data_IF_112539974383
#
_entry.id   IF_112539974383
#
_cell.length_a   1.000
_cell.length_b   1.000
_cell.length_c   1.000
_cell.angle_alpha   90.00
_cell.angle_beta   90.00
_cell.angle_gamma   90.00
#
_symmetry.space_group_name_H-M   'P 1'
#
loop_
_entity.id
_entity.type
_entity.pdbx_description
1 polymer ?
#
# COMPACT_ATOMS: atom_id res chain seq x y z
N UNK A 1 -6.56 21.72 -25.53
CA UNK A 1 -6.06 22.80 -25.38
C UNK A 1 -5.49 23.43 -26.76
N UNK A 2 -6.94 24.24 -27.26
CA UNK A 2 -6.92 24.58 -28.85
C UNK A 2 -6.75 26.32 -28.28
N UNK A 3 -6.80 26.95 -27.54
CA UNK A 3 -7.09 28.66 -26.70
C UNK A 3 -5.89 29.06 -25.78
N UNK A 4 -5.15 27.81 -25.63
CA UNK A 4 -4.15 28.77 -24.74
C UNK A 4 -2.44 29.48 -25.61
N UNK A 5 -2.87 30.66 -25.30
CA UNK A 5 -2.01 31.23 -25.80
C UNK A 5 -0.76 30.93 -25.03
N UNK A 6 0.21 30.59 -25.26
CA UNK A 6 1.90 30.59 -24.42
C UNK A 6 2.06 31.69 -23.96
N UNK A 7 2.34 32.38 -25.09
CA UNK A 7 2.45 34.38 -24.71
C UNK A 7 2.25 34.75 -23.03
N UNK A 8 0.82 34.16 -22.60
CA UNK A 8 0.06 34.39 -21.33
C UNK A 8 0.48 33.49 -20.02
N UNK A 9 1.11 32.29 -20.32
CA UNK A 9 1.95 31.80 -19.13
C UNK A 9 2.94 32.01 -18.13
N UNK A 10 3.85 32.98 -18.94
CA UNK A 10 4.53 33.89 -18.34
C UNK A 10 4.51 34.47 -17.47
N UNK A 11 3.51 35.43 -18.05
CA UNK A 11 3.26 36.76 -16.61
C UNK A 11 2.52 36.01 -15.63
N UNK A 12 1.42 34.97 -15.92
CA UNK A 12 0.95 34.21 -14.92
C UNK A 12 1.53 33.73 -14.02
N UNK A 13 3.13 32.69 -14.15
CA UNK A 13 3.76 32.05 -13.58
C UNK A 13 4.34 33.24 -12.29
N UNK A 14 4.93 34.25 -13.00
CA UNK A 14 5.64 35.67 -12.40
C UNK A 14 4.48 36.18 -11.17
N UNK A 15 3.24 36.12 -11.40
CA UNK A 15 2.79 36.22 -10.16
C UNK A 15 2.24 35.59 -9.07
N UNK A 16 2.56 34.42 -9.03
CA UNK A 16 3.20 33.56 -8.02
C UNK A 16 3.89 33.61 -7.12
N UNK A 17 3.18 33.73 -5.68
CA UNK A 17 3.94 34.07 -4.24
C UNK A 17 4.77 32.70 -3.85
N UNK A 18 5.93 33.51 -3.54
CA UNK A 18 6.67 32.46 -2.79
C UNK A 18 6.37 31.55 -1.40
N UNK A 19 4.71 32.23 -1.29
CA UNK A 19 4.06 31.43 0.01
C UNK A 19 3.49 30.23 -0.22
N UNK A 20 2.54 30.55 -1.47
CA UNK A 20 2.25 29.44 -2.39
C UNK A 20 2.84 28.57 -2.77
N UNK A 21 4.00 28.16 -3.42
CA UNK A 21 4.98 27.40 -3.86
C UNK A 21 5.18 26.50 -2.08
N UNK A 22 5.66 27.35 -1.55
CA UNK A 22 6.60 26.50 -0.19
C UNK A 22 5.08 25.84 0.54
N UNK A 23 4.03 26.41 0.78
CA UNK A 23 2.52 25.61 0.96
C UNK A 23 2.10 24.26 -0.36
N UNK A 24 2.29 24.53 -1.05
CA UNK A 24 2.02 23.19 -2.28
C UNK A 24 3.16 22.22 -1.53
N UNK A 25 4.36 22.91 -1.84
CA UNK A 25 5.78 21.92 -1.41
C UNK A 25 5.05 21.31 -0.31
N UNK A 26 4.97 21.44 0.82
CA UNK A 26 4.28 21.04 2.12
C UNK A 26 3.25 20.15 1.85
N UNK A 27 2.13 20.90 1.25
CA UNK A 27 1.12 19.77 0.79
C UNK A 27 1.45 18.59 0.14
N UNK A 28 2.39 18.39 -0.84
CA UNK A 28 2.78 17.32 -1.39
C UNK A 28 3.81 16.41 -0.75
N UNK A 29 4.54 17.02 0.00
CA UNK A 29 5.85 16.45 0.85
C UNK A 29 5.06 15.75 2.13
N UNK A 30 4.14 16.02 2.97
CA UNK A 30 3.40 15.70 4.02
C UNK A 30 2.65 14.52 3.85
N UNK A 31 1.79 13.94 2.87
CA UNK A 31 1.40 12.52 2.36
C UNK A 31 2.23 11.50 2.24
N UNK A 32 3.87 11.76 1.50
CA UNK A 32 4.77 11.26 1.05
C UNK A 32 5.33 10.73 2.75
N UNK A 33 5.66 11.81 3.66
CA UNK A 33 6.08 10.93 5.08
C UNK A 33 5.29 10.48 5.84
N UNK A 34 4.04 10.94 5.86
CA UNK A 34 3.11 10.31 6.53
C UNK A 34 2.78 8.96 6.48
N UNK A 35 2.82 8.16 4.91
CA UNK A 35 2.65 7.14 4.51
C UNK A 35 4.62 6.47 4.73
N UNK A 36 5.24 7.16 4.38
CA UNK A 36 6.43 6.84 5.04
C UNK A 36 6.63 5.72 6.58
N UNK A 37 6.11 6.44 7.73
CA UNK A 37 6.10 7.06 8.70
C UNK A 37 5.01 5.44 9.21
N UNK A 38 3.77 5.04 8.70
CA UNK A 38 2.93 4.37 8.42
C UNK A 38 3.44 3.10 7.93
N UNK A 39 4.09 3.02 7.09
CA UNK A 39 4.97 1.79 6.63
C UNK A 39 6.09 1.42 7.41
N UNK A 40 6.70 2.30 8.62
CA UNK A 40 7.81 1.73 9.26
C UNK A 40 7.04 1.33 10.66
N UNK A 41 5.92 2.29 10.70
CA UNK A 41 4.62 0.88 11.69
C UNK A 41 4.24 -0.39 11.27
N UNK A 42 4.01 -0.60 10.14
CA UNK A 42 3.41 -1.68 9.76
C UNK A 42 5.07 -2.94 9.88
N UNK A 43 5.87 -1.84 9.26
CA UNK A 43 7.38 -3.07 9.63
C UNK A 43 7.92 -3.23 10.99
N UNK A 44 7.39 -2.51 11.68
CA UNK A 44 7.96 -2.69 12.92
C UNK A 44 8.21 -3.95 13.76
N UNK A 45 7.17 -4.53 13.98
CA UNK A 45 7.63 -5.78 14.27
C UNK A 45 7.95 -6.95 13.50
N UNK A 46 8.47 -7.00 12.14
CA UNK A 46 9.44 -7.57 11.58
C UNK A 46 11.03 -7.07 11.94
N UNK A 47 11.22 -5.92 11.56
CA UNK A 47 12.47 -5.26 11.52
C UNK A 47 12.18 -3.49 11.85
N UNK A 48 12.61 -3.18 13.40
CA UNK A 48 12.77 -1.85 13.78
C UNK A 48 13.63 -0.92 12.59
N UNK A 49 13.10 -0.03 11.57
CA UNK A 49 14.07 0.69 10.26
C UNK A 49 13.59 2.19 10.70
N UNK A 50 14.70 2.60 10.16
CA UNK A 50 15.08 4.02 10.33
C UNK A 50 14.28 4.70 9.16
N UNK A 51 13.56 6.32 10.16
CA UNK A 51 12.77 6.72 9.01
C UNK A 51 13.81 7.67 7.85
N UNK A 52 15.21 7.83 8.36
CA UNK A 52 15.94 7.90 7.31
C UNK A 52 16.13 7.03 5.98
N UNK A 53 15.79 6.13 6.27
CA UNK A 53 15.92 4.77 5.14
C UNK A 53 14.36 4.54 4.50
N UNK A 54 13.35 4.70 5.45
CA UNK A 54 12.21 4.48 4.65
C UNK A 54 11.33 5.37 3.54
N UNK A 55 11.77 6.34 3.95
CA UNK A 55 11.45 7.86 3.86
C UNK A 55 11.55 8.05 2.05
N UNK A 56 13.32 7.75 1.69
CA UNK A 56 13.72 7.61 0.54
C UNK A 56 13.46 6.32 -0.81
N UNK A 57 13.61 5.74 0.11
CA UNK A 57 12.77 4.63 -0.59
C UNK A 57 11.55 4.56 -0.83
N UNK A 58 10.72 4.66 -0.31
CA UNK A 58 9.25 5.50 -0.32
C UNK A 58 9.02 6.52 -1.60
N UNK A 59 9.87 7.59 -1.30
CA UNK A 59 9.39 8.55 -2.51
C UNK A 59 10.27 7.96 -3.70
N UNK A 60 11.09 7.13 -3.96
CA UNK A 60 11.32 6.42 -5.17
C UNK A 60 10.41 5.60 -5.87
N UNK A 61 9.52 4.80 -4.85
CA UNK A 61 8.86 4.07 -5.37
C UNK A 61 7.64 4.61 -5.69
N UNK A 62 7.23 5.82 -5.15
CA UNK A 62 6.06 6.44 -6.02
C UNK A 62 6.67 6.97 -7.09
N UNK A 63 7.77 7.57 -6.88
CA UNK A 63 8.56 8.20 -8.66
C UNK A 63 7.86 7.10 -9.91
N UNK A 64 8.49 5.87 -9.11
CA UNK A 64 8.44 4.72 -10.10
C UNK A 64 6.68 4.30 -10.79
N UNK A 65 5.65 4.74 -9.45
CA UNK A 65 4.60 4.66 -10.08
C UNK A 65 3.95 5.94 -10.97
N UNK A 66 5.14 6.96 -10.87
CA UNK A 66 4.25 7.76 -12.37
C UNK A 66 4.97 7.77 -13.33
N UNK A 67 6.62 7.19 -13.29
CA UNK A 67 7.00 6.83 -14.90
C UNK A 67 6.16 5.33 -15.33
N UNK A 68 6.44 4.60 -14.61
CA UNK A 68 6.31 3.39 -14.83
C UNK A 68 4.58 2.76 -15.25
N UNK A 69 4.12 2.04 -16.33
CA UNK A 69 2.80 1.79 -16.51
C UNK A 69 2.24 0.94 -15.28
N UNK A 70 1.16 0.46 -15.18
CA UNK A 70 1.18 -0.61 -14.23
C UNK A 70 0.79 -0.35 -12.78
N UNK A 71 1.32 0.76 -12.18
CA UNK A 71 1.87 1.10 -10.98
C UNK A 71 2.65 -0.05 -10.39
N UNK A 72 3.59 -0.19 -11.57
CA UNK A 72 4.70 -1.35 -10.92
C UNK A 72 5.53 -0.52 -10.21
N UNK A 73 5.79 0.76 -9.87
CA UNK A 73 6.76 1.23 -8.57
C UNK A 73 5.87 0.39 -7.22
N UNK A 74 4.66 0.34 -7.05
CA UNK A 74 4.19 -0.12 -6.02
C UNK A 74 5.32 -1.75 -5.61
N UNK A 75 5.89 -2.10 -6.53
CA UNK A 75 7.28 -3.28 -6.64
C UNK A 75 8.34 -2.92 -5.93
N UNK A 76 8.66 -1.73 -6.29
CA UNK A 76 9.81 -1.32 -5.93
C UNK A 76 10.32 -1.35 -4.67
N UNK A 77 9.19 -0.93 -4.12
CA UNK A 77 9.59 -0.13 -2.31
C UNK A 77 9.93 -1.39 -1.50
N UNK A 78 9.29 -2.72 -1.75
CA UNK A 78 9.62 -3.45 -1.13
C UNK A 78 10.97 -4.39 -1.94
N UNK A 79 11.17 -4.05 -3.26
CA UNK A 79 13.12 -4.56 -3.70
C UNK A 79 13.69 -3.69 -3.23
N UNK A 80 13.86 -2.65 -3.19
CA UNK A 80 14.53 -1.63 -2.62
C UNK A 80 14.97 -1.47 -0.97
N UNK A 81 14.05 -1.86 -0.35
CA UNK A 81 13.83 -2.80 0.82
C UNK A 81 14.68 -3.67 0.93
N UNK A 82 14.63 -4.97 0.32
CA UNK A 82 15.59 -5.90 0.55
C UNK A 82 16.79 -5.54 0.25
N UNK A 83 17.21 -4.81 -0.29
CA UNK A 83 18.89 -4.63 -0.65
C UNK A 83 19.50 -3.77 0.56
N UNK A 84 18.21 -2.83 1.69
CA UNK A 84 18.79 -2.08 2.65
C UNK A 84 18.41 -2.91 3.64
N UNK A 85 17.81 -3.85 4.01
CA UNK A 85 17.30 -4.14 5.08
C UNK A 85 17.69 -6.09 5.44
N UNK A 86 17.29 -6.75 6.49
CA UNK A 86 17.44 -8.04 6.40
C UNK A 86 16.14 -8.83 6.33
N UNK A 87 15.34 -7.74 5.75
CA UNK A 87 14.07 -9.17 5.69
C UNK A 87 13.84 -9.54 3.85
N UNK A 88 13.63 -10.56 3.84
CA UNK A 88 13.30 -11.33 2.87
C UNK A 88 12.24 -10.56 1.92
N UNK A 89 12.46 -10.60 0.66
CA UNK A 89 11.58 -10.18 -0.56
C UNK A 89 10.18 -10.02 -0.28
N UNK A 90 9.64 -11.81 0.17
CA UNK A 90 8.20 -12.22 0.21
C UNK A 90 7.74 -11.03 1.11
N UNK A 91 8.46 -11.63 2.61
CA UNK A 91 7.82 -10.25 4.20
C UNK A 91 7.76 -8.78 3.59
N UNK A 92 8.73 -8.22 2.45
CA UNK A 92 8.92 -6.87 1.78
C UNK A 92 7.46 -6.81 1.32
N UNK A 93 6.96 -7.70 0.34
CA UNK A 93 6.24 -7.42 -0.57
C UNK A 93 4.52 -7.71 0.01
N UNK A 94 4.26 -8.65 1.52
CA UNK A 94 3.57 -8.82 2.19
C UNK A 94 3.17 -7.66 2.65
N UNK A 95 3.99 -7.12 3.02
CA UNK A 95 3.57 -5.74 3.71
C UNK A 95 2.80 -4.74 3.12
N UNK A 96 3.31 -4.44 1.81
CA UNK A 96 2.55 -3.59 0.91
C UNK A 96 1.44 -4.24 0.23
N UNK A 97 1.38 -5.41 0.47
CA UNK A 97 0.05 -6.06 -0.04
C UNK A 97 -1.10 -5.83 1.33
N UNK A 98 -0.72 -6.40 2.59
CA UNK A 98 -1.74 -5.95 3.42
C UNK A 98 -1.69 -4.17 3.74
N UNK A 99 -0.73 -3.32 3.47
CA UNK A 99 -1.03 -1.85 3.59
C UNK A 99 -2.40 -1.70 2.28
N UNK A 100 -1.72 -2.06 1.11
CA UNK A 100 -2.98 -1.72 -0.18
C UNK A 100 -4.52 -2.42 0.37
N UNK A 101 -4.56 -3.80 1.15
CA UNK A 101 -5.84 -4.51 1.67
C UNK A 101 -6.52 -3.39 2.58
N UNK A 102 -5.51 -3.21 3.93
CA UNK A 102 -6.33 -2.25 4.83
C UNK A 102 -6.46 -0.71 4.28
N UNK A 103 -5.88 -0.37 2.95
CA UNK A 103 -6.22 1.08 2.41
C UNK A 103 -7.65 1.00 1.64
N UNK A 104 -8.03 -0.02 1.05
CA UNK A 104 -9.34 -0.19 0.27
C UNK A 104 -10.21 -1.05 0.91
N UNK A 105 -10.08 -1.57 2.02
CA UNK A 105 -10.98 -1.89 3.03
C UNK A 105 -11.37 -0.68 3.53
N UNK A 106 -10.82 -0.08 4.32
CA UNK A 106 -11.49 1.16 4.98
C UNK A 106 -12.12 2.49 3.73
N UNK A 107 -11.62 2.29 2.13
CA UNK A 107 -12.02 3.23 1.33
C UNK A 107 -13.45 2.89 1.15
N UNK A 108 -13.71 1.32 1.14
CA UNK A 108 -14.88 0.60 0.73
C UNK A 108 -15.86 0.81 1.84
N UNK A 109 -15.55 0.76 3.44
CA UNK A 109 -16.35 1.06 3.96
C UNK A 109 -16.93 2.23 4.29
N UNK A 110 -15.99 3.59 4.37
CA UNK A 110 -16.57 4.80 3.92
C UNK A 110 -17.67 5.23 2.91
N UNK A 111 -17.04 3.99 1.46
CA UNK A 111 -18.24 4.63 0.36
C UNK A 111 -19.49 3.94 0.62
N UNK A 112 -19.37 2.28 1.79
CA UNK A 112 -20.55 1.76 1.83
C UNK A 112 -21.76 2.74 3.29
N UNK A 113 -20.80 3.46 3.93
CA UNK A 113 -21.33 4.52 4.17
C UNK A 113 -22.35 5.98 3.97
N UNK A 114 -21.67 5.82 2.81
CA UNK A 114 -21.85 7.17 2.27
C UNK A 114 -23.08 7.21 1.16
N UNK A 115 -23.06 5.60 0.60
CA UNK A 115 -23.76 5.01 -0.44
C UNK A 115 -25.27 5.36 -0.23
N UNK A 116 -25.87 5.56 1.09
CA UNK A 116 -27.39 5.52 1.18
C UNK A 116 -27.65 7.32 0.70
N UNK A 117 -26.04 7.97 0.68
CA UNK A 117 -27.08 9.15 0.48
C UNK A 117 -26.55 9.57 -0.92
N UNK A 118 -25.60 8.59 -1.69
CA UNK A 118 -25.51 8.91 -3.09
C UNK A 118 -26.57 8.03 -3.44
N UNK A 119 -27.35 9.17 -4.31
CA UNK A 119 -28.41 8.05 -5.51
C UNK A 119 -27.60 7.69 -6.64
N UNK A 120 -27.08 6.61 -6.70
CA UNK A 120 -25.97 5.97 -7.58
C UNK A 120 -26.81 5.15 -8.46
N UNK A 121 -26.33 4.79 -9.61
CA UNK A 121 -27.10 4.18 -11.03
C UNK A 121 -27.02 2.53 -10.69
N UNK A 122 -27.76 1.75 -10.88
CA UNK A 122 -27.50 0.31 -10.17
C UNK A 122 -26.14 -0.20 -10.95
N UNK A 123 -26.11 -0.15 -11.94
CA UNK A 123 -24.46 -0.63 -12.69
C UNK A 123 -23.13 -0.49 -11.59
N UNK A 124 -22.83 1.30 -11.03
CA UNK A 124 -22.06 1.17 -10.11
C UNK A 124 -22.43 0.20 -8.65
N UNK A 125 -23.73 0.68 -7.91
CA UNK A 125 -23.58 -0.72 -6.98
C UNK A 125 -23.26 -1.61 -7.65
N UNK A 126 -23.45 -2.71 -8.32
CA UNK A 126 -23.43 -3.58 -8.95
C UNK A 126 -21.40 -4.27 -9.16
N UNK A 127 -21.07 -2.75 -9.77
CA UNK A 127 -19.34 -2.64 -9.79
C UNK A 127 -18.93 -2.66 -8.27
N UNK A 128 -19.53 -2.22 -7.71
CA UNK A 128 -19.03 -2.13 -6.16
C UNK A 128 -19.05 -3.03 -5.47
N UNK A 129 -20.34 -3.79 -5.43
CA UNK A 129 -20.51 -5.43 -4.71
C UNK A 129 -19.69 -5.85 -5.37
N UNK A 130 -18.81 -6.68 -6.42
CA UNK A 130 -18.53 -7.24 -6.97
C UNK A 130 -16.63 -6.75 -6.69
N UNK A 131 -16.21 -5.40 -6.46
CA UNK A 131 -15.06 -4.80 -5.61
C UNK A 131 -15.13 -5.48 -4.74
N UNK A 132 -16.46 -4.87 -3.62
CA UNK A 132 -16.18 -5.73 -2.20
C UNK A 132 -15.58 -6.90 -2.22
N UNK A 133 -16.77 -7.63 -2.69
CA UNK A 133 -16.41 -9.14 -2.99
C UNK A 133 -15.19 -9.38 -2.87
N UNK A 134 -14.48 -8.91 -3.84
CA UNK A 134 -12.93 -9.27 -4.97
C UNK A 134 -12.07 -8.91 -3.61
N UNK A 135 -12.63 -7.91 -2.93
CA UNK A 135 -11.39 -7.25 -1.86
C UNK A 135 -11.57 -8.64 -0.54
N UNK A 136 -13.07 -8.42 -0.34
CA UNK A 136 -13.32 -9.61 1.20
C UNK A 136 -12.77 -11.15 0.55
N UNK A 137 -12.84 -11.32 -0.22
CA UNK A 137 -12.02 -12.34 -0.77
C UNK A 137 -10.50 -12.49 -0.76
N UNK A 138 -9.66 -11.51 -0.74
CA UNK A 138 -8.58 -11.12 -0.68
C UNK A 138 -8.00 -11.53 0.58
N UNK A 139 -9.08 -10.30 1.61
CA UNK A 139 -8.56 -10.80 2.86
C UNK A 139 -8.60 -11.56 3.71
N UNK A 140 -9.51 -12.30 3.24
CA UNK A 140 -9.89 -14.07 3.87
C UNK A 140 -8.40 -14.64 3.19
N UNK A 141 -8.04 -14.93 1.74
CA UNK A 141 -6.93 -15.33 1.44
C UNK A 141 -5.74 -15.30 2.39
N UNK A 142 -5.89 -13.78 2.66
CA UNK A 142 -4.03 -13.23 3.54
C UNK A 142 -4.20 -13.85 5.09
N UNK A 143 -5.64 -14.21 5.44
CA UNK A 143 -5.83 -14.30 6.73
C UNK A 143 -5.38 -16.03 6.99
N UNK A 144 -6.00 -16.66 6.18
CA UNK A 144 -5.88 -18.06 6.04
C UNK A 144 -4.71 -18.33 5.51
N UNK A 145 -3.62 -17.74 5.08
CA UNK A 145 -2.16 -17.75 4.66
C UNK A 145 -1.73 -17.77 5.36
N UNK A 146 -1.96 -16.71 6.11
CA UNK A 146 -1.39 -16.35 7.59
C UNK A 146 -1.56 -18.00 8.85
N UNK A 147 -2.29 -18.70 8.50
CA UNK A 147 -2.44 -19.77 9.32
C UNK A 147 -1.90 -20.97 9.19
N UNK A 148 -0.92 -21.22 10.45
CA UNK A 148 0.26 -22.53 9.93
C UNK A 148 -0.10 -23.79 9.53
N UNK A 149 -1.81 -23.89 9.86
CA UNK A 149 -2.32 -25.58 9.37
C UNK A 149 -2.34 -25.14 7.76
N UNK A 150 -3.01 -23.97 7.19
CA UNK A 150 -3.19 -23.73 5.65
C UNK A 150 -1.77 -24.34 4.89
N UNK A 151 -0.56 -23.48 5.70
CA UNK A 151 0.64 -23.02 5.22
C UNK A 151 0.87 -24.81 4.79
N UNK A 152 1.25 -25.88 5.86
CA UNK A 152 1.56 -26.81 5.77
C UNK A 152 1.22 -27.53 4.76
N UNK A 153 -0.61 -27.51 5.11
CA UNK A 153 -1.17 -27.99 3.40
C UNK A 153 -0.65 -27.68 2.23
N UNK A 154 -0.58 -26.64 2.23
CA UNK A 154 -0.45 -26.37 0.83
C UNK A 154 1.15 -26.40 0.18
N UNK A 155 1.93 -25.99 1.92
CA UNK A 155 3.42 -26.76 1.11
C UNK A 155 3.55 -28.57 1.01
N UNK A 156 2.58 -29.30 1.59
CA UNK A 156 2.30 -30.46 1.39
C UNK A 156 2.16 -31.09 -0.07
N UNK A 157 1.28 -30.24 -0.52
CA UNK A 157 0.79 -30.08 -1.91
C UNK A 157 1.73 -29.22 -2.78
N UNK A 158 2.15 -28.45 -2.81
CA UNK A 158 3.83 -27.77 -3.47
C UNK A 158 4.80 -29.42 -3.65
N UNK A 159 5.07 -29.59 -2.89
CA UNK A 159 6.62 -30.58 -2.64
C UNK A 159 5.82 -31.97 -3.16
N UNK A 160 4.64 -32.21 -3.29
CA UNK A 160 3.99 -33.76 -3.85
C UNK A 160 4.36 -33.38 -5.84
N UNK A 161 4.07 -32.37 -6.28
CA UNK A 161 3.73 -31.96 -7.78
C UNK A 161 4.83 -31.38 -8.04
N UNK A 162 5.92 -30.55 -7.62
CA UNK A 162 7.06 -29.64 -8.06
C UNK A 162 8.04 -30.01 -7.86
N UNK A 163 9.32 -30.00 -8.80
CA UNK A 163 10.47 -30.09 -8.58
C UNK A 163 11.13 -29.60 -7.29
N UNK A 164 12.29 -30.54 -6.70
CA UNK A 164 12.90 -30.23 -5.27
C UNK A 164 13.28 -28.60 -5.76
N UNK A 165 14.02 -27.99 -6.69
CA UNK A 165 14.34 -26.39 -6.28
C UNK A 165 13.37 -25.44 -6.30
N UNK A 166 12.16 -26.02 -6.79
CA UNK A 166 10.69 -25.20 -6.54
C UNK A 166 10.51 -25.25 -5.41
N UNK A 167 10.47 -26.18 -5.26
CA UNK A 167 9.84 -26.87 -3.72
C UNK A 167 10.63 -26.13 -2.63
N UNK A 168 11.93 -25.85 -2.45
CA UNK A 168 12.61 -25.54 -1.36
C UNK A 168 12.35 -23.96 -1.70
N UNK A 169 12.32 -23.29 -3.33
CA UNK A 169 12.30 -21.91 -3.20
C UNK A 169 10.79 -21.09 -2.49
N UNK A 170 9.57 -21.94 -3.05
CA UNK A 170 8.56 -21.84 -2.03
C UNK A 170 7.92 -21.96 -0.75
N UNK A 171 9.01 -23.08 -0.18
CA UNK A 171 8.71 -23.18 1.17
C UNK A 171 9.43 -22.11 1.91
N UNK A 172 10.49 -21.97 1.24
CA UNK A 172 11.43 -20.76 2.34
C UNK A 172 10.55 -19.41 2.00
N UNK A 173 10.12 -19.63 0.77
CA UNK A 173 9.09 -18.04 0.47
C UNK A 173 8.25 -17.80 1.58
N UNK A 174 7.51 -18.90 1.17
CA UNK A 174 5.95 -19.00 2.32
C UNK A 174 6.60 -19.22 3.50
N UNK A 175 7.65 -19.56 4.06
CA UNK A 175 7.74 -19.38 5.48
C UNK A 175 8.24 -17.91 5.93
N UNK A 176 9.04 -16.70 5.29
CA UNK A 176 9.40 -15.74 5.15
C UNK A 176 7.94 -14.90 5.34
N UNK A 177 7.41 -15.57 4.39
CA UNK A 177 5.91 -14.73 4.07
C UNK A 177 4.85 -15.11 5.34
N UNK A 178 4.80 -16.01 6.41
CA UNK A 178 4.46 -16.51 7.49
C UNK A 178 4.80 -15.40 8.65
N UNK A 179 5.99 -15.79 8.76
CA UNK A 179 6.77 -14.72 9.61
C UNK A 179 6.77 -13.50 9.43
N UNK A 180 6.60 -13.07 8.19
CA UNK A 180 6.31 -11.72 7.85
C UNK A 180 4.34 -11.34 8.18
N UNK A 181 4.18 -12.12 8.15
CA UNK A 181 2.01 -11.79 8.10
C UNK A 181 1.99 -11.98 9.80
N UNK A 182 2.51 -12.81 10.24
CA UNK A 182 1.82 -13.36 11.86
C UNK A 182 2.33 -12.12 12.51
N UNK A 183 3.75 -11.52 12.42
CA UNK A 183 3.97 -10.18 12.56
C UNK A 183 2.88 -8.81 12.99
N UNK A 184 2.79 -8.69 11.01
CA UNK A 184 2.07 -7.59 10.71
C UNK A 184 0.32 -7.76 11.00
N UNK A 185 0.15 -8.91 11.37
CA UNK A 185 -1.71 -8.95 10.94
C UNK A 185 -1.73 -8.84 12.86
N UNK A 186 -1.00 -8.31 13.84
CA UNK A 186 -1.48 -8.50 15.38
C UNK A 186 -2.70 -6.96 15.78
N UNK A 187 -3.39 -7.12 15.95
CA UNK A 187 -4.38 -6.63 16.69
C UNK A 187 -4.01 -4.63 16.49
N UNK A 188 -2.83 -4.87 17.68
CA UNK A 188 -2.48 -3.53 17.58
C UNK A 188 -1.60 -2.51 16.68
N UNK A 189 -1.26 -3.52 15.72
CA UNK A 189 -0.72 -2.62 14.53
C UNK A 189 -1.86 -2.54 13.55
N UNK A 190 -2.73 -3.30 13.49
CA UNK A 190 -4.18 -3.43 12.60
C UNK A 190 -4.56 -2.04 13.01
N UNK A 191 -4.80 -1.76 14.72
CA UNK A 191 -5.57 -0.33 15.07
C UNK A 191 -4.28 1.08 14.72
N UNK A 192 -3.24 1.09 14.94
CA UNK A 192 -2.56 1.80 14.79
C UNK A 192 -2.42 2.51 13.40
N UNK A 193 -2.84 1.66 13.06
CA UNK A 193 -2.09 1.68 11.19
C UNK A 193 -3.61 2.21 10.65
N UNK A 194 -4.74 1.92 10.93
CA UNK A 194 -6.17 2.54 11.09
C UNK A 194 -6.45 3.56 11.60
N UNK A 195 -5.99 4.23 12.67
CA UNK A 195 -5.70 5.20 13.41
C UNK A 195 -4.96 6.46 12.30
N UNK A 196 -3.99 5.79 12.28
CA UNK A 196 -2.89 6.71 10.91
C UNK A 196 -3.78 6.63 9.18
N UNK A 197 -4.81 5.86 9.18
CA UNK A 197 -5.34 6.41 7.88
C UNK A 197 -6.39 7.15 8.03
N UNK A 198 -7.03 7.21 9.49
CA UNK A 198 -7.97 8.00 9.22
C UNK A 198 -7.68 9.63 9.32
N UNK A 199 -6.09 10.25 10.17
CA UNK A 199 -5.62 11.07 10.14
C UNK A 199 -4.33 11.76 8.82
N UNK A 200 -4.35 10.73 8.00
CA UNK A 200 -3.98 11.05 6.73
C UNK A 200 -5.34 11.20 5.85
N UNK A 201 -6.77 10.48 5.87
CA UNK A 201 -7.61 10.90 4.91
C UNK A 201 -8.02 12.27 5.61
N UNK A 202 -7.88 12.41 7.06
CA UNK A 202 -8.69 13.38 7.56
C UNK A 202 -7.93 15.01 6.98
N UNK A 203 -6.17 15.17 7.05
CA UNK A 203 -5.50 15.74 6.53
C UNK A 203 -6.06 16.25 4.94
N UNK A 204 -6.07 15.22 4.41
CA UNK A 204 -6.42 15.38 2.46
C UNK A 204 -7.46 15.76 2.35
N UNK A 205 -8.89 15.86 3.13
CA UNK A 205 -9.68 16.63 3.36
C UNK A 205 -9.76 17.76 3.54
N UNK A 206 -8.49 18.42 3.70
CA UNK A 206 -8.21 20.07 4.62
C UNK A 206 -7.51 20.24 3.37
N UNK A 207 -6.75 19.80 2.46
CA UNK A 207 -6.25 20.10 1.21
C UNK A 207 -7.26 20.56 0.34
#
# INVERSE_FOLDING_TARGET
FRNVQLNQIIPVIRQVDAISIIFVMILLAAPQFLRSFRWGLLLSPLEQLSQRLLLPITCIGFLFIWILPARLGEVARPYLLRQNSRLGLSAAMGSVVLERLIDASFLVALLAICLPALQLPGWLLSSFQGFAFLLLSAVVVVLLGSLPQFQRGLLQLVSRILPERLSDFLTNAAENFYSGMQAVVSIKTLLSTLAQTSVIWAAGLAA
#
